data_IF_990914697587
#
_entry.id   IF_990914697587
#
_cell.length_a   1.000
_cell.length_b   1.000
_cell.length_c   1.000
_cell.angle_alpha   90.00
_cell.angle_beta   90.00
_cell.angle_gamma   90.00
#
_symmetry.space_group_name_H-M   'P 1'
#
loop_
_entity.id
_entity.type
_entity.pdbx_description
1 polymer ?
#
# COMPACT_ATOMS: atom_id res chain seq x y z
N UNK A 1 23.90 7.45 -20.95
CA UNK A 1 22.92 7.70 -19.84
C UNK A 1 21.87 8.99 -20.24
N UNK A 2 20.88 8.43 -19.93
CA UNK A 2 19.35 9.76 -20.24
C UNK A 2 18.86 9.87 -19.13
N UNK A 3 18.05 11.17 -19.54
CA UNK A 3 17.39 11.75 -18.41
C UNK A 3 16.40 12.80 -18.85
N UNK A 4 15.34 13.04 -17.90
CA UNK A 4 14.45 14.13 -17.91
C UNK A 4 13.76 14.59 -17.03
N UNK A 5 13.72 15.92 -16.84
CA UNK A 5 12.82 16.71 -15.58
C UNK A 5 11.77 17.00 -16.24
N UNK A 6 11.05 16.99 -15.25
CA UNK A 6 9.28 17.36 -15.12
C UNK A 6 8.86 18.10 -14.35
N UNK A 7 8.17 18.80 -13.89
CA UNK A 7 7.54 19.28 -12.82
C UNK A 7 7.17 17.97 -12.01
N UNK A 8 6.06 16.90 -12.67
CA UNK A 8 5.56 15.80 -12.35
C UNK A 8 6.62 15.00 -11.71
N UNK A 9 7.78 15.09 -12.20
CA UNK A 9 9.01 13.65 -11.53
C UNK A 9 10.13 14.02 -12.38
N UNK A 10 11.04 13.25 -11.99
CA UNK A 10 12.32 13.02 -12.80
C UNK A 10 12.49 11.55 -13.36
N UNK A 11 12.91 11.39 -14.06
CA UNK A 11 13.29 9.89 -14.83
C UNK A 11 14.74 9.88 -15.47
N UNK A 12 15.78 8.98 -14.70
CA UNK A 12 17.29 9.04 -14.91
C UNK A 12 17.33 7.44 -15.26
N UNK A 13 17.95 7.06 -16.69
CA UNK A 13 18.62 5.64 -17.14
C UNK A 13 19.88 5.75 -17.55
N UNK A 14 20.37 4.90 -16.46
CA UNK A 14 21.64 4.53 -16.22
C UNK A 14 22.39 3.62 -17.21
N UNK A 15 21.16 2.77 -17.76
CA UNK A 15 22.10 1.25 -18.40
C UNK A 15 21.37 0.52 -18.17
N UNK A 16 21.37 0.43 -16.72
CA UNK A 16 20.84 -1.09 -16.06
C UNK A 16 19.62 -0.93 -15.29
N UNK A 17 19.27 0.58 -14.84
CA UNK A 17 18.02 0.40 -14.21
C UNK A 17 17.95 2.21 -14.81
N UNK A 18 16.49 1.99 -14.50
CA UNK A 18 15.57 3.20 -14.90
C UNK A 18 14.96 3.82 -13.51
N UNK A 19 15.25 4.54 -12.68
CA UNK A 19 15.32 5.73 -11.61
C UNK A 19 14.03 6.51 -11.69
N UNK A 20 12.97 6.23 -11.13
CA UNK A 20 11.65 7.12 -11.19
C UNK A 20 11.54 7.86 -10.10
N UNK A 21 11.87 8.98 -9.78
CA UNK A 21 11.66 10.44 -8.77
C UNK A 21 10.59 11.43 -8.97
N UNK A 22 9.75 11.16 -7.89
CA UNK A 22 8.19 11.41 -8.17
C UNK A 22 8.78 13.06 -7.71
N UNK A 23 8.00 14.01 -8.54
CA UNK A 23 7.83 15.70 -8.10
C UNK A 23 7.42 15.97 -7.56
N UNK A 24 7.98 16.94 -7.07
CA UNK A 24 7.66 17.66 -5.33
C UNK A 24 6.51 18.79 -6.00
N UNK A 25 5.14 18.95 -6.92
CA UNK A 25 4.65 19.72 -7.01
C UNK A 25 3.26 19.39 -6.63
N UNK A 26 2.42 20.08 -6.20
CA UNK A 26 1.24 19.90 -5.56
C UNK A 26 0.24 18.86 -6.31
N UNK A 27 0.38 18.83 -7.62
CA UNK A 27 -0.38 17.90 -8.76
C UNK A 27 0.51 16.64 -8.52
N UNK A 28 1.34 16.33 -7.83
CA UNK A 28 1.45 15.06 -7.79
C UNK A 28 0.79 14.25 -7.07
N UNK A 29 0.57 13.17 -7.25
CA UNK A 29 -0.79 12.15 -6.48
C UNK A 29 0.19 11.90 -5.21
N UNK A 30 -0.78 11.46 -4.34
CA UNK A 30 -0.04 11.56 -3.02
C UNK A 30 0.37 10.36 -2.70
N UNK A 31 -0.05 8.92 -3.59
CA UNK A 31 0.66 7.88 -3.77
C UNK A 31 2.16 7.34 -4.03
N UNK A 32 2.40 8.83 -5.48
CA UNK A 32 3.79 8.78 -5.88
C UNK A 32 4.23 9.17 -4.96
N UNK A 33 4.07 10.47 -4.02
CA UNK A 33 5.32 11.31 -3.60
C UNK A 33 5.30 10.14 -1.94
N UNK A 34 4.22 9.29 -1.61
CA UNK A 34 4.57 8.30 -0.41
C UNK A 34 5.25 7.17 -0.95
N UNK A 35 5.65 6.95 -1.93
CA UNK A 35 6.18 5.66 -2.80
C UNK A 35 7.34 6.49 -2.71
N UNK A 36 7.57 7.31 -3.02
CA UNK A 36 9.10 7.68 -2.86
C UNK A 36 9.69 7.60 -4.32
N UNK A 37 10.94 7.26 -4.61
CA UNK A 37 12.14 7.22 -5.65
C UNK A 37 11.47 5.45 -5.96
N UNK A 38 11.83 5.04 -7.16
CA UNK A 38 11.14 3.57 -7.40
C UNK A 38 12.38 3.59 -8.48
N UNK A 39 13.58 2.50 -8.51
CA UNK A 39 14.74 2.13 -8.67
C UNK A 39 14.13 0.62 -9.89
N UNK A 40 13.92 0.64 -11.18
CA UNK A 40 13.52 -0.34 -12.31
C UNK A 40 14.20 -0.77 -12.87
N UNK A 41 14.89 -1.88 -12.15
CA UNK A 41 15.52 -3.01 -13.41
C UNK A 41 15.40 -3.01 -14.31
N UNK A 42 16.42 -3.14 -15.72
CA UNK A 42 16.15 -3.22 -17.06
C UNK A 42 15.34 -4.78 -17.18
N UNK A 43 15.77 -5.56 -15.95
CA UNK A 43 14.78 -7.03 -16.72
C UNK A 43 13.97 -7.20 -16.43
N UNK A 44 13.11 -5.85 -15.37
CA UNK A 44 11.44 -6.03 -15.07
C UNK A 44 10.82 -5.12 -16.19
N UNK A 45 11.38 -3.95 -16.89
CA UNK A 45 10.96 -4.09 -18.14
C UNK A 45 10.16 -4.87 -19.55
N UNK A 46 9.15 -4.36 -19.69
CA UNK A 46 8.39 -5.00 -21.12
C UNK A 46 8.48 -3.96 -21.98
N UNK A 47 8.80 -2.99 -21.96
CA UNK A 47 9.07 -1.91 -23.20
C UNK A 47 8.49 -0.52 -22.09
N UNK A 48 8.79 0.46 -22.99
CA UNK A 48 8.39 1.92 -23.13
C UNK A 48 8.05 2.60 -24.29
N UNK A 49 6.94 3.42 -24.13
CA UNK A 49 6.24 4.03 -25.05
C UNK A 49 6.50 5.68 -24.80
N UNK A 50 6.73 6.76 -25.81
CA UNK A 50 6.21 8.01 -25.73
C UNK A 50 5.03 8.33 -26.81
N UNK A 51 4.16 8.90 -25.95
CA UNK A 51 3.17 9.75 -26.94
C UNK A 51 2.80 10.75 -27.10
N UNK A 52 3.26 11.56 -28.10
CA UNK A 52 3.06 12.91 -28.25
C UNK A 52 1.72 13.90 -28.26
N UNK A 53 1.23 14.83 -27.53
CA UNK A 53 0.08 15.11 -27.68
C UNK A 53 0.18 16.87 -28.38
N UNK A 54 -1.19 17.53 -28.38
CA UNK A 54 -0.83 18.64 -29.23
C UNK A 54 -0.53 19.90 -27.72
N UNK A 55 -0.85 19.90 -26.48
CA UNK A 55 -0.14 20.46 -25.46
C UNK A 55 0.90 19.81 -24.47
N UNK A 56 0.48 18.53 -24.29
CA UNK A 56 1.53 17.43 -23.23
C UNK A 56 1.33 16.22 -24.01
N UNK A 57 2.67 15.54 -23.77
CA UNK A 57 2.86 14.34 -24.28
C UNK A 57 2.93 13.47 -22.67
N UNK A 58 3.46 11.92 -22.98
CA UNK A 58 3.08 10.88 -21.97
C UNK A 58 4.31 10.02 -22.21
N UNK A 59 5.20 9.84 -21.24
CA UNK A 59 6.13 9.03 -21.50
C UNK A 59 5.12 7.60 -20.44
N UNK A 60 5.54 6.76 -20.83
CA UNK A 60 4.60 5.12 -20.03
C UNK A 60 5.76 4.03 -20.32
N UNK A 61 6.05 3.52 -18.82
CA UNK A 61 6.88 2.15 -18.86
C UNK A 61 5.44 1.45 -18.67
N UNK A 62 6.13 -0.13 -19.19
CA UNK A 62 4.94 -1.63 -19.37
C UNK A 62 6.37 -2.08 -18.57
N UNK A 63 6.00 -2.87 -17.86
CA UNK A 63 6.77 -3.65 -16.64
C UNK A 63 5.78 -5.27 -17.27
N UNK A 64 6.83 -6.86 -17.03
CA UNK A 64 6.59 -7.75 -17.54
C UNK A 64 5.79 -7.98 -16.30
N UNK A 65 5.10 -8.82 -16.87
CA UNK A 65 3.42 -9.47 -16.07
C UNK A 65 4.52 -10.18 -14.98
N UNK A 66 3.98 -9.99 -13.69
CA UNK A 66 4.45 -10.59 -12.60
C UNK A 66 5.48 -9.90 -11.80
N UNK A 67 5.79 -9.05 -12.29
CA UNK A 67 7.39 -8.44 -12.17
C UNK A 67 7.41 -7.32 -10.80
N UNK A 68 6.17 -6.90 -10.97
CA UNK A 68 5.66 -5.69 -9.48
C UNK A 68 4.38 -6.25 -8.61
N UNK A 69 4.43 -5.75 -7.39
CA UNK A 69 3.78 -6.64 -6.46
C UNK A 69 2.83 -5.05 -6.45
N UNK A 70 3.06 -3.41 -6.99
CA UNK A 70 1.90 -3.01 -6.99
C UNK A 70 1.35 -3.21 -7.88
N UNK A 71 1.36 -3.05 -9.35
CA UNK A 71 0.73 -3.28 -10.59
C UNK A 71 0.40 -4.71 -9.95
N UNK A 72 0.49 -6.07 -9.67
CA UNK A 72 -0.26 -6.79 -8.97
C UNK A 72 -1.59 -7.01 -8.52
N UNK A 73 -1.22 -6.05 -7.29
CA UNK A 73 -2.19 -5.79 -6.04
C UNK A 73 -2.88 -4.75 -6.42
N UNK A 74 -3.11 -4.00 -7.22
CA UNK A 74 -3.95 -2.62 -8.23
C UNK A 74 -4.68 -3.02 -9.76
N UNK A 75 -3.97 -4.42 -10.08
CA UNK A 75 -4.63 -4.88 -11.24
C UNK A 75 -4.68 -4.01 -12.28
N UNK A 76 -3.83 -2.73 -12.32
CA UNK A 76 -3.56 -2.02 -13.33
C UNK A 76 -4.81 -0.94 -13.40
N UNK A 77 -5.44 -0.71 -12.00
CA UNK A 77 -6.49 0.62 -11.45
C UNK A 77 -6.06 1.65 -11.51
N UNK A 78 -4.82 1.44 -10.64
CA UNK A 78 -4.13 2.89 -10.34
C UNK A 78 -3.97 3.97 -11.61
N UNK A 79 -4.71 5.02 -11.68
CA UNK A 79 -4.39 5.61 -12.77
C UNK A 79 -3.99 7.38 -12.30
N UNK A 80 -3.80 7.57 -13.31
CA UNK A 80 -3.23 9.25 -12.93
C UNK A 80 -4.18 10.18 -12.06
N UNK A 81 -3.68 10.75 -11.25
CA UNK A 81 -2.14 11.14 -10.62
C UNK A 81 -1.05 10.33 -10.26
N UNK A 82 -1.94 9.10 -9.42
CA UNK A 82 -1.18 8.00 -9.06
C UNK A 82 -0.36 7.39 -9.35
N UNK A 83 -0.39 6.95 -10.76
CA UNK A 83 0.40 6.28 -11.58
C UNK A 83 1.38 6.27 -11.64
N UNK A 84 2.68 5.56 -10.90
CA UNK A 84 4.11 5.63 -10.78
C UNK A 84 4.78 5.38 -11.95
N UNK A 85 4.13 4.97 -12.99
CA UNK A 85 4.99 4.52 -14.26
C UNK A 85 4.77 4.74 -15.07
N UNK A 86 4.35 6.71 -15.19
CA UNK A 86 3.53 7.35 -16.12
C UNK A 86 4.06 8.93 -15.91
N UNK A 87 4.68 9.53 -16.95
CA UNK A 87 5.20 10.74 -16.68
C UNK A 87 5.01 11.91 -17.42
N UNK A 88 4.15 12.98 -17.19
CA UNK A 88 3.30 14.01 -18.27
C UNK A 88 4.69 14.53 -18.31
N UNK A 89 4.58 14.87 -19.77
CA UNK A 89 6.08 15.68 -21.09
C UNK A 89 5.76 17.02 -21.47
N UNK A 90 5.97 18.09 -20.94
CA UNK A 90 5.55 19.34 -21.35
C UNK A 90 6.19 19.15 -22.86
N UNK A 91 5.66 20.38 -23.73
CA UNK A 91 5.68 20.33 -25.30
C UNK A 91 7.35 20.22 -25.45
N UNK A 92 7.76 21.29 -25.47
CA UNK A 92 9.30 21.39 -25.13
C UNK A 92 10.37 20.66 -24.72
N UNK A 93 9.64 19.37 -24.19
CA UNK A 93 11.11 18.77 -23.58
C UNK A 93 10.30 16.54 -24.55
N UNK A 94 10.12 17.12 -25.42
CA UNK A 94 9.41 15.97 -26.42
C UNK A 94 10.70 15.19 -27.05
N UNK A 95 11.56 15.77 -27.80
CA UNK A 95 12.93 15.26 -27.88
C UNK A 95 13.45 14.50 -26.92
N UNK A 96 13.92 15.00 -25.71
CA UNK A 96 14.24 14.52 -24.68
C UNK A 96 13.52 13.26 -24.44
N UNK A 97 11.79 12.78 -24.07
CA UNK A 97 11.15 12.07 -23.99
C UNK A 97 11.64 11.30 -25.07
N UNK A 98 11.40 11.41 -26.03
CA UNK A 98 11.86 10.40 -26.95
C UNK A 98 13.47 10.03 -27.25
N UNK A 99 14.41 10.74 -26.70
CA UNK A 99 15.70 9.99 -27.07
C UNK A 99 15.78 9.00 -25.79
N UNK A 100 14.92 9.24 -24.40
CA UNK A 100 14.75 8.56 -23.46
C UNK A 100 14.09 7.35 -23.28
N UNK A 101 13.38 7.20 -24.23
CA UNK A 101 12.65 6.15 -24.84
C UNK A 101 13.34 5.41 -25.37
N UNK A 102 13.85 5.91 -27.03
CA UNK A 102 14.82 5.02 -27.94
C UNK A 102 15.89 4.24 -26.81
N UNK A 103 16.23 5.60 -26.22
CA UNK A 103 17.95 4.63 -25.34
C UNK A 103 17.29 3.46 -24.47
N UNK A 104 16.17 3.41 -23.58
CA UNK A 104 15.54 2.14 -22.76
C UNK A 104 15.51 1.22 -23.62
N UNK A 105 14.86 1.49 -25.40
CA UNK A 105 14.35 0.69 -25.93
C UNK A 105 16.12 -0.33 -26.66
N UNK A 106 16.62 0.56 -27.13
CA UNK A 106 18.09 -0.27 -27.31
C UNK A 106 18.39 -0.75 -26.28
N UNK A 107 18.97 -0.55 -24.66
CA UNK A 107 19.45 -1.29 -24.22
C UNK A 107 18.76 -2.79 -23.78
N UNK A 108 17.24 -2.77 -23.81
CA UNK A 108 16.34 -3.99 -24.14
C UNK A 108 16.39 -4.73 -25.00
N UNK A 109 16.84 -4.06 -25.96
CA UNK A 109 17.46 -4.97 -27.54
C UNK A 109 18.78 -5.46 -27.29
N UNK A 110 19.49 -4.90 -26.67
CA UNK A 110 21.32 -4.97 -27.06
C UNK A 110 21.02 -6.28 -25.38
N UNK A 111 20.80 -6.16 -24.45
CA UNK A 111 20.73 -6.98 -23.55
C UNK A 111 19.86 -8.48 -23.62
N UNK A 112 19.02 -8.47 -24.75
CA UNK A 112 17.86 -9.17 -25.41
C UNK A 112 17.08 -9.81 -23.82
N UNK A 113 16.20 -8.34 -23.15
CA UNK A 113 15.51 -8.78 -22.02
C UNK A 113 14.43 -9.22 -22.66
N UNK A 114 14.27 -10.53 -21.86
CA UNK A 114 12.55 -10.96 -22.43
C UNK A 114 11.21 -10.35 -21.98
N UNK A 115 10.74 -10.10 -22.89
CA UNK A 115 9.41 -9.47 -22.70
C UNK A 115 8.14 -10.07 -21.92
N UNK A 116 8.23 -11.47 -21.86
CA UNK A 116 7.16 -12.23 -21.18
C UNK A 116 6.73 -12.47 -19.58
N UNK A 117 5.93 -12.65 -19.05
CA UNK A 117 5.69 -12.93 -17.47
C UNK A 117 7.24 -13.73 -16.49
N UNK A 118 6.68 -13.06 -16.08
CA UNK A 118 8.23 -13.53 -14.53
C UNK A 118 7.34 -14.44 -13.46
N UNK A 119 8.10 -15.13 -12.82
CA UNK A 119 7.44 -15.86 -11.45
C UNK A 119 8.12 -15.15 -10.32
N UNK A 120 8.73 -14.45 -10.36
CA UNK A 120 8.83 -13.67 -9.00
C UNK A 120 9.14 -12.25 -8.93
N UNK A 121 8.58 -11.69 -7.91
CA UNK A 121 8.63 -10.25 -8.40
C UNK A 121 10.52 -9.68 -8.43
N UNK A 122 10.12 -8.61 -9.18
CA UNK A 122 11.89 -8.46 -9.91
C UNK A 122 11.97 -6.68 -9.09
N UNK A 123 10.34 -5.87 -8.42
CA UNK A 123 10.84 -4.83 -7.66
C UNK A 123 10.37 -5.26 -6.16
N UNK A 124 10.83 -4.31 -5.69
CA UNK A 124 10.81 -4.79 -4.33
C UNK A 124 9.10 -4.09 -3.94
N UNK A 125 8.90 -4.90 -3.02
CA UNK A 125 7.41 -3.66 -2.57
C UNK A 125 7.59 -2.45 -1.40
N UNK A 126 6.14 -1.90 -1.47
CA UNK A 126 6.56 -0.94 -0.32
C UNK A 126 7.43 -0.75 1.13
N UNK A 127 7.74 -0.40 1.94
CA UNK A 127 8.50 -0.69 3.01
C UNK A 127 7.64 -0.34 3.71
N UNK A 128 7.90 -1.39 4.57
CA UNK A 128 7.13 -2.03 5.87
C UNK A 128 8.02 -1.27 7.25
N UNK A 129 7.80 -0.58 8.55
CA UNK A 129 6.09 -0.73 8.85
C UNK A 129 5.30 0.42 7.79
N UNK A 130 3.98 0.41 7.58
CA UNK A 130 3.37 1.27 6.64
C UNK A 130 1.90 1.65 7.57
N UNK A 131 1.35 2.56 7.73
CA UNK A 131 0.19 2.61 8.18
C UNK A 131 -0.80 3.85 7.50
N UNK A 132 -2.07 3.82 7.03
CA UNK A 132 -2.85 4.30 6.38
C UNK A 132 -4.16 4.41 6.72
N UNK A 133 -4.72 5.42 7.07
CA UNK A 133 -5.87 6.02 7.27
C UNK A 133 -6.95 6.18 5.91
N UNK A 134 -7.85 5.64 5.82
CA UNK A 134 -8.71 6.06 4.39
C UNK A 134 -9.95 5.25 4.51
N UNK A 135 -10.82 6.30 4.21
CA UNK A 135 -12.76 5.49 3.97
C UNK A 135 -13.21 5.15 5.29
N UNK A 136 -13.31 4.05 5.65
CA UNK A 136 -14.04 3.46 6.89
C UNK A 136 -12.96 3.11 8.01
N UNK A 137 -11.48 3.16 7.83
CA UNK A 137 -10.49 2.78 8.97
C UNK A 137 -8.58 3.13 8.53
N UNK A 138 -7.98 2.48 9.53
CA UNK A 138 -6.98 2.33 9.18
C UNK A 138 -6.30 1.17 9.13
N UNK A 139 -5.45 0.93 8.15
CA UNK A 139 -5.04 -0.48 7.70
C UNK A 139 -3.25 -0.15 8.55
N UNK A 140 -2.49 -0.86 8.75
CA UNK A 140 -1.02 -1.01 8.92
C UNK A 140 -0.49 -2.65 8.85
N UNK A 141 0.26 -2.40 8.33
CA UNK A 141 1.43 -3.29 8.26
C UNK A 141 2.72 -3.43 8.09
N UNK A 142 2.88 -4.38 9.65
CA UNK A 142 4.61 -4.13 10.08
C UNK A 142 5.27 -5.12 9.07
N UNK A 143 5.00 -6.04 8.27
CA UNK A 143 5.39 -6.98 7.53
C UNK A 143 5.06 -8.74 7.93
N UNK A 144 4.62 -8.73 9.05
CA UNK A 144 4.12 -9.84 9.36
C UNK A 144 2.46 -9.91 10.00
N UNK A 145 1.75 -8.84 10.52
CA UNK A 145 0.70 -8.75 10.55
C UNK A 145 0.02 -7.37 9.71
N UNK A 146 -1.38 -7.99 9.10
CA UNK A 146 -2.26 -6.50 9.18
C UNK A 146 -2.82 -6.21 10.29
N UNK A 147 -3.19 -4.78 10.58
CA UNK A 147 -4.25 -4.44 11.75
C UNK A 147 -4.77 -3.39 11.05
N UNK A 148 -6.01 -3.92 11.12
CA UNK A 148 -7.29 -2.89 10.88
C UNK A 148 -7.91 -2.33 11.80
N UNK A 149 -8.27 -1.07 12.05
CA UNK A 149 -8.77 0.18 13.15
C UNK A 149 -9.95 0.56 12.50
N UNK A 150 -10.75 0.75 13.35
CA UNK A 150 -12.31 1.70 13.13
C UNK A 150 -12.48 2.47 13.10
N UNK A 151 -12.97 3.70 12.25
CA UNK A 151 -13.40 5.09 13.13
C UNK A 151 -14.62 5.56 12.65
N UNK A 152 -15.00 6.38 13.23
CA UNK A 152 -16.26 7.00 13.37
C UNK A 152 -17.60 6.43 12.91
N UNK A 153 -16.68 6.73 11.34
CA UNK A 153 -18.07 6.18 9.73
C UNK A 153 -18.19 5.30 9.69
N UNK A 154 -17.31 3.93 10.58
CA UNK A 154 -17.26 2.31 10.38
C UNK A 154 -19.07 1.66 10.59
N UNK A 155 -19.23 1.01 9.72
CA UNK A 155 -20.51 0.61 10.23
C UNK A 155 -20.68 -0.30 11.36
N UNK A 156 -21.75 -0.37 12.58
CA UNK A 156 -21.82 -0.79 13.98
C UNK A 156 -21.89 -2.17 13.88
N UNK A 157 -22.31 -3.38 12.89
CA UNK A 157 -21.89 -4.49 12.62
C UNK A 157 -20.00 -4.77 12.57
N UNK A 158 -19.56 -4.12 12.21
CA UNK A 158 -17.95 -3.87 11.75
C UNK A 158 -17.61 -3.68 13.36
N UNK A 159 -17.98 -2.82 13.56
CA UNK A 159 -17.06 -1.41 15.02
C UNK A 159 -17.55 -2.45 16.08
N UNK A 160 -19.03 -3.22 16.03
CA UNK A 160 -19.05 -3.81 17.34
C UNK A 160 -18.45 -5.42 17.30
N UNK A 161 -17.28 -5.57 16.75
CA UNK A 161 -16.34 -6.87 15.76
C UNK A 161 -14.78 -6.02 16.87
N UNK A 162 -15.14 -5.10 16.50
CA UNK A 162 -13.18 -4.34 17.10
C UNK A 162 -12.30 -4.09 16.45
N UNK A 163 -11.87 -3.70 16.68
CA UNK A 163 -9.88 -4.02 15.65
C UNK A 163 -9.37 -5.49 15.32
N UNK A 164 -9.03 -5.73 14.18
CA UNK A 164 -8.78 -6.91 13.72
C UNK A 164 -7.50 -6.96 13.27
N UNK A 165 -6.58 -8.09 13.52
CA UNK A 165 -5.00 -8.32 13.56
C UNK A 165 -5.22 -9.75 12.69
N UNK A 166 -4.85 -9.70 11.43
CA UNK A 166 -4.47 -10.94 10.24
C UNK A 166 -3.55 -10.53 10.37
N UNK A 167 -2.65 -12.14 10.89
CA UNK A 167 -1.42 -12.79 10.58
C UNK A 167 -1.19 -13.16 9.41
N UNK A 168 -0.04 -12.52 8.45
CA UNK A 168 0.30 -12.66 6.84
C UNK A 168 0.04 -14.34 6.51
N UNK A 169 0.47 -15.27 7.26
CA UNK A 169 0.39 -16.30 6.74
C UNK A 169 -1.11 -16.87 7.32
N UNK A 170 -2.24 -16.29 7.26
CA UNK A 170 -3.53 -16.81 7.19
C UNK A 170 -4.23 -16.09 5.97
N UNK A 171 -3.84 -15.12 5.61
CA UNK A 171 -3.99 -14.17 4.78
C UNK A 171 -3.22 -15.13 3.10
N UNK A 172 -4.39 -15.13 2.46
CA UNK A 172 -4.92 -15.73 1.20
C UNK A 172 -4.74 -15.18 -0.06
N UNK A 173 -5.30 -14.53 -0.25
CA UNK A 173 -5.02 -13.17 -1.29
C UNK A 173 -5.35 -11.55 -0.72
N UNK A 174 -4.89 -10.42 -1.50
CA UNK A 174 -5.56 -8.97 -1.06
C UNK A 174 -5.68 -8.46 -2.30
N UNK A 175 -7.32 -7.48 -2.20
CA UNK A 175 -7.15 -6.96 -3.10
C UNK A 175 -7.45 -5.56 -3.01
N UNK A 176 -7.51 -4.68 -3.97
CA UNK A 176 -7.42 -3.55 -3.81
C UNK A 176 -8.60 -2.95 -5.11
N UNK A 177 -9.88 -1.94 -4.99
CA UNK A 177 -10.30 -1.45 -5.79
C UNK A 177 -10.22 0.11 -5.89
N UNK A 178 -10.32 0.95 -7.09
CA UNK A 178 -10.78 2.24 -6.20
C UNK A 178 -12.35 2.26 -6.39
N UNK A 179 -12.71 3.62 -5.76
CA UNK A 179 -14.12 3.95 -5.81
C UNK A 179 -13.85 4.58 -7.43
N UNK A 180 -15.45 4.24 -7.83
CA UNK A 180 -15.33 4.95 -9.52
C UNK A 180 -16.97 5.37 -9.49
N UNK A 181 -16.86 6.80 -10.13
CA UNK A 181 -18.14 7.19 -10.02
C UNK A 181 -18.90 7.13 -8.60
N UNK A 182 -20.40 5.97 -8.93
CA UNK A 182 -21.45 6.07 -7.59
C UNK A 182 -20.83 4.96 -6.83
N UNK A 183 -20.05 4.70 -7.35
CA UNK A 183 -19.12 3.01 -6.49
C UNK A 183 -18.38 3.10 -5.71
N UNK A 184 -18.14 2.53 -4.63
CA UNK A 184 -17.06 2.38 -3.49
C UNK A 184 -15.86 1.65 -3.60
N UNK A 185 -15.43 2.07 -3.47
CA UNK A 185 -13.73 0.84 -3.63
C UNK A 185 -13.79 0.09 -2.09
N UNK A 186 -12.71 -0.76 -1.76
CA UNK A 186 -12.37 -1.15 -1.28
C UNK A 186 -10.91 -1.65 -1.23
N UNK A 187 -10.09 -2.36 0.12
CA UNK A 187 -8.56 -2.67 0.68
C UNK A 187 -9.03 -4.15 1.08
N UNK A 188 -9.11 -5.10 0.61
CA UNK A 188 -10.04 -6.22 1.08
C UNK A 188 -8.47 -7.79 1.54
N UNK A 189 -9.08 -8.36 2.37
CA UNK A 189 -8.12 -9.28 2.74
C UNK A 189 -8.79 -10.75 2.93
N UNK A 190 -8.47 -11.72 2.00
CA UNK A 190 -8.88 -12.82 2.22
C UNK A 190 -8.19 -13.57 2.62
N UNK A 191 -9.20 -14.37 3.89
CA UNK A 191 -8.51 -15.42 5.09
C UNK A 191 -9.19 -16.22 5.30
N UNK A 192 -7.86 -17.62 5.10
CA UNK A 192 -8.35 -18.71 4.98
C UNK A 192 -9.50 -19.23 5.54
N UNK A 193 -10.21 -20.12 5.07
CA UNK A 193 -11.61 -20.56 6.06
C UNK A 193 -12.60 -19.73 6.07
N UNK A 194 -12.36 -18.41 5.75
CA UNK A 194 -13.49 -17.27 5.45
C UNK A 194 -13.83 -16.94 4.21
N UNK A 195 -15.39 -17.27 4.30
CA UNK A 195 -15.82 -16.76 2.36
C UNK A 195 -15.75 -15.66 2.69
N UNK A 196 -15.69 -14.87 1.64
CA UNK A 196 -15.69 -13.47 0.82
C UNK A 196 -17.22 -13.23 0.30
N UNK A 197 -18.23 -13.62 1.12
CA UNK A 197 -19.84 -13.34 0.55
C UNK A 197 -20.21 -11.74 1.24
N UNK A 198 -19.47 -11.07 1.69
CA UNK A 198 -20.57 -10.03 2.34
C UNK A 198 -19.56 -8.72 1.58
N UNK A 199 -20.58 -7.49 1.32
CA UNK A 199 -19.66 -6.62 0.65
C UNK A 199 -19.07 -5.67 1.77
N UNK A 200 -18.05 -4.81 1.17
CA UNK A 200 -16.82 -4.07 1.80
C UNK A 200 -17.60 -3.72 3.41
N UNK A 201 -18.52 -2.86 3.24
CA UNK A 201 -19.15 -2.21 3.88
C UNK A 201 -19.49 -2.93 5.61
N UNK A 202 -19.24 -3.72 5.18
CA UNK A 202 -20.11 -5.09 6.29
C UNK A 202 -18.98 -6.35 6.85
N UNK A 203 -18.00 -6.00 6.22
CA UNK A 203 -16.84 -7.00 6.22
C UNK A 203 -15.87 -7.00 7.26
N UNK A 204 -15.64 -7.36 7.93
CA UNK A 204 -14.18 -7.20 9.12
C UNK A 204 -13.11 -7.54 8.43
N UNK A 205 -12.73 -7.81 7.02
CA UNK A 205 -11.63 -7.92 6.70
C UNK A 205 -11.32 -7.20 5.99
N UNK A 206 -12.55 -6.06 5.28
CA UNK A 206 -12.41 -5.06 4.30
C UNK A 206 -12.44 -3.47 5.02
N UNK A 207 -11.60 -2.95 4.31
CA UNK A 207 -11.78 -1.21 4.12
C UNK A 207 -12.55 -0.53 3.54
N UNK A 208 -13.90 0.06 3.21
CA UNK A 208 -14.36 0.55 2.48
C UNK A 208 -13.68 2.13 2.21
N UNK A 209 -13.67 2.39 1.07
CA UNK A 209 -13.16 3.35 0.23
C UNK A 209 -14.29 4.05 -0.61
N UNK A 210 -14.27 5.15 -0.64
CA UNK A 210 -15.04 7.09 -1.12
C UNK A 210 -14.63 7.82 -1.61
N UNK A 211 -13.20 7.43 -2.45
CA UNK A 211 -12.91 8.36 -3.26
C UNK A 211 -12.22 9.37 -2.57
N UNK A 212 -12.05 9.58 -1.54
CA UNK A 212 -10.98 10.63 -1.09
C UNK A 212 -9.56 10.54 -1.38
N UNK A 213 -8.98 11.82 -1.18
CA UNK A 213 -7.71 12.10 -1.75
C UNK A 213 -6.46 10.96 -1.14
N UNK A 214 -6.80 10.34 0.33
CA UNK A 214 -5.92 9.15 0.78
C UNK A 214 -6.35 7.89 0.36
N UNK A 215 -7.23 7.70 -0.57
CA UNK A 215 -7.93 6.49 -0.50
C UNK A 215 -6.75 5.49 -1.42
N UNK A 216 -5.96 6.28 -2.24
CA UNK A 216 -5.50 5.62 -3.55
C UNK A 216 -4.33 4.84 -2.40
N UNK A 217 -3.78 5.65 -1.54
CA UNK A 217 -2.71 4.97 -0.69
C UNK A 217 -3.18 3.78 0.08
N UNK A 218 -4.30 3.27 0.05
CA UNK A 218 -4.05 2.00 0.98
C UNK A 218 -4.07 0.87 -0.68
N UNK A 219 -3.40 1.44 -2.21
CA UNK A 219 -2.76 0.09 -2.70
C UNK A 219 -1.40 -0.39 -2.55
N UNK A 220 -0.82 1.08 -1.31
CA UNK A 220 0.65 0.56 -0.88
C UNK A 220 0.41 -0.70 0.30
N UNK A 221 -0.55 -0.55 0.88
CA UNK A 221 -0.88 -1.79 2.34
C UNK A 221 -0.98 -2.93 1.26
N UNK A 222 -1.67 -3.13 0.21
CA UNK A 222 -2.24 -3.69 -0.24
C UNK A 222 -0.56 -4.54 -1.17
N UNK A 223 -0.47 -3.44 -2.13
CA UNK A 223 0.91 -3.98 -2.36
C UNK A 223 2.29 -4.71 -1.92
N UNK A 224 2.70 -3.92 -0.66
CA UNK A 224 3.00 -4.43 0.77
C UNK A 224 2.57 -5.89 0.95
N UNK A 225 1.59 -6.12 1.53
CA UNK A 225 1.50 -7.60 1.55
C UNK A 225 1.28 -8.28 0.62
N UNK A 226 0.63 -8.33 0.06
CA UNK A 226 1.00 -8.82 -2.09
C UNK A 226 2.69 -9.24 -2.04
N UNK A 227 3.14 -8.89 -1.44
CA UNK A 227 4.98 -8.76 -1.83
C UNK A 227 5.50 -9.68 -1.26
N UNK A 228 4.81 -10.61 0.06
CA UNK A 228 4.48 -11.17 1.38
C UNK A 228 4.05 -12.36 0.92
N UNK A 229 2.78 -12.51 -0.10
CA UNK A 229 2.17 -13.57 -0.43
C UNK A 229 2.69 -14.79 -1.59
N UNK A 230 2.94 -15.98 -1.70
CA UNK A 230 3.34 -16.66 -2.91
C UNK A 230 3.35 -15.77 -4.12
N UNK A 231 3.69 -15.67 -5.36
CA UNK A 231 3.66 -15.20 -6.18
C UNK A 231 2.71 -16.02 -7.10
N UNK A 232 1.85 -15.53 -7.74
CA UNK A 232 0.52 -15.74 -8.37
C UNK A 232 0.95 -16.65 -9.89
N UNK A 233 2.14 -16.55 -10.21
CA UNK A 233 2.31 -17.15 -11.28
C UNK A 233 3.72 -18.52 -10.88
N UNK A 234 4.06 -18.28 -9.91
CA UNK A 234 4.97 -19.17 -8.90
C UNK A 234 4.54 -20.72 -8.96
N UNK A 235 4.48 -21.78 -9.40
CA UNK A 235 4.16 -22.90 -9.80
C UNK A 235 4.18 -23.32 -7.78
N UNK A 236 2.71 -23.95 -7.50
CA UNK A 236 2.53 -24.58 -6.41
C UNK A 236 3.22 -25.50 -5.81
N UNK A 237 4.84 -25.31 -4.93
CA UNK A 237 5.61 -26.63 -4.74
C UNK A 237 6.80 -25.99 -4.43
N UNK A 238 7.88 -24.79 -4.96
CA UNK A 238 9.06 -24.24 -4.05
C UNK A 238 8.82 -23.17 -3.18
N UNK A 239 7.84 -23.77 -1.99
CA UNK A 239 8.43 -23.70 -1.23
C UNK A 239 9.89 -23.43 -0.43
N UNK A 240 10.99 -22.39 -1.39
CA UNK A 240 11.68 -22.17 -0.68
C UNK A 240 12.42 -22.28 0.96
N UNK A 241 13.00 -23.56 1.20
CA UNK A 241 13.28 -23.75 2.72
C UNK A 241 14.27 -22.86 2.71
N UNK A 242 14.41 -21.78 3.37
CA UNK A 242 15.57 -21.14 4.36
C UNK A 242 16.69 -22.25 4.38
N UNK A 243 17.95 -22.22 3.68
CA UNK A 243 19.17 -22.91 3.89
C UNK A 243 19.28 -22.37 5.52
N UNK A 244 19.28 -23.29 6.34
CA UNK A 244 19.16 -23.38 8.14
C UNK A 244 20.13 -24.39 8.76
N UNK A 245 21.48 -23.73 7.68
CA UNK A 245 22.52 -24.66 8.96
C UNK A 245 22.67 -24.29 10.44
N UNK A 246 22.27 -25.55 10.71
CA UNK A 246 21.90 -25.70 12.21
C UNK A 246 23.42 -27.16 12.85
N UNK A 247 23.74 -26.81 13.61
CA UNK A 247 25.01 -27.95 14.27
C UNK A 247 24.13 -27.93 15.53
N UNK A 248 23.64 -29.42 15.64
CA UNK A 248 23.06 -30.15 16.45
C UNK A 248 23.41 -30.01 18.23
N UNK A 249 22.23 -29.80 18.77
CA UNK A 249 22.46 -30.09 20.33
C UNK A 249 21.39 -30.87 20.72
N UNK A 250 21.47 -32.01 21.17
CA UNK A 250 20.47 -32.53 21.67
C UNK A 250 19.91 -32.56 23.61
N UNK A 251 18.73 -32.22 23.40
CA UNK A 251 18.33 -32.93 25.12
C UNK A 251 17.09 -32.40 25.47
N UNK A 252 16.02 -33.43 25.22
CA UNK A 252 15.11 -33.84 26.61
C UNK A 252 14.24 -33.01 27.12
N UNK A 253 13.05 -32.78 27.38
CA UNK A 253 11.99 -31.67 28.14
C UNK A 253 11.67 -32.71 29.79
N UNK A 254 11.11 -32.80 30.62
CA UNK A 254 9.11 -32.14 30.31
C UNK A 254 9.09 -31.03 30.84
N UNK A 255 7.64 -30.51 30.73
CA UNK A 255 6.47 -29.66 32.11
C UNK A 255 6.35 -30.14 32.90
N UNK A 256 5.31 -29.61 33.80
CA UNK A 256 3.78 -28.97 33.29
C UNK A 256 3.80 -27.66 34.63
N UNK A 257 2.78 -27.03 33.97
CA UNK A 257 1.13 -26.12 34.70
C UNK A 257 1.47 -25.01 35.30
N UNK A 258 0.21 -24.17 34.81
CA UNK A 258 -0.60 -23.42 35.84
C UNK A 258 -0.55 -21.92 35.68
N UNK A 259 -1.48 -21.06 35.38
CA UNK A 259 -2.08 -19.97 35.68
C UNK A 259 -2.94 -20.10 36.68
N UNK A 260 -3.18 -18.48 37.68
CA UNK A 260 -3.83 -17.65 36.54
C UNK A 260 -3.29 -16.14 37.46
N UNK A 261 -3.98 -15.21 36.89
CA UNK A 261 -4.60 -13.92 37.16
C UNK A 261 -3.92 -12.15 37.43
N UNK A 262 -4.81 -11.00 37.01
CA UNK A 262 -3.88 -9.81 37.08
C UNK A 262 -5.05 -9.48 38.50
N UNK A 263 -4.79 -8.24 38.84
CA UNK A 263 -5.37 -6.90 38.52
C UNK A 263 -5.07 -5.80 38.18
N UNK A 264 -5.70 -4.76 37.24
CA UNK A 264 -6.59 -3.78 37.38
C UNK A 264 -6.69 -2.47 38.32
N UNK A 265 -5.84 -1.76 37.92
CA UNK A 265 -5.95 -0.23 38.40
C UNK A 265 -5.64 1.36 36.92
N UNK A 266 -6.32 0.45 35.73
CA UNK A 266 -5.93 1.60 34.92
C UNK A 266 -6.82 2.72 34.32
N UNK A 267 -7.62 2.60 35.35
CA UNK A 267 -9.36 3.30 34.41
C UNK A 267 -9.26 4.69 34.53
N UNK A 268 -8.69 5.45 35.54
CA UNK A 268 -8.44 6.85 36.14
C UNK A 268 -7.55 7.18 34.78
N UNK A 269 -7.01 6.59 35.29
CA UNK A 269 -5.76 7.61 34.51
C UNK A 269 -5.43 7.73 32.99
N UNK A 270 -6.00 6.45 31.86
CA UNK A 270 -6.81 6.92 30.97
C UNK A 270 -7.56 7.70 30.66
N UNK A 271 -8.56 8.21 31.69
CA UNK A 271 -9.69 9.08 31.58
C UNK A 271 -8.96 10.07 31.79
N UNK A 272 -7.84 10.69 32.59
CA UNK A 272 -7.39 11.79 32.55
C UNK A 272 -6.86 12.55 31.78
N UNK A 273 -6.13 11.17 30.40
CA UNK A 273 -4.96 11.73 29.36
C UNK A 273 -6.53 12.18 28.48
N UNK A 274 -7.35 11.20 28.12
CA UNK A 274 -8.73 11.77 27.08
C UNK A 274 -9.09 12.76 27.27
N UNK A 275 -9.45 13.28 28.78
CA UNK A 275 -9.83 14.89 28.85
C UNK A 275 -8.82 15.76 28.61
N UNK A 276 -7.21 15.64 28.77
CA UNK A 276 -6.27 16.34 27.99
C UNK A 276 -6.69 16.60 26.47
N UNK A 277 -6.71 15.75 25.85
CA UNK A 277 -6.10 15.14 24.20
C UNK A 277 -7.66 15.83 23.61
N UNK A 278 -8.74 16.00 24.33
CA UNK A 278 -10.10 16.79 24.22
C UNK A 278 -10.00 18.10 24.01
N UNK A 279 -9.29 18.63 25.13
CA UNK A 279 -8.92 20.27 25.17
C UNK A 279 -8.13 20.61 24.83
N UNK A 280 -7.18 19.53 24.36
CA UNK A 280 -6.42 20.34 23.02
C UNK A 280 -6.87 20.60 21.50
N UNK A 281 -7.20 19.65 21.28
CA UNK A 281 -8.37 19.89 20.11
C UNK A 281 -9.65 20.89 19.76
N UNK A 282 -9.85 21.12 21.03
CA UNK A 282 -10.47 22.39 20.76
C UNK A 282 -9.50 23.68 20.93
N UNK A 283 -8.80 23.65 21.53
CA UNK A 283 -7.44 24.93 21.43
C UNK A 283 -6.98 24.81 20.17
N UNK A 284 -7.01 23.88 19.27
CA UNK A 284 -6.74 23.39 17.47
C UNK A 284 -7.94 24.29 16.90
N UNK A 285 -8.92 24.22 17.33
CA UNK A 285 -9.78 24.54 16.56
C UNK A 285 -11.07 23.58 15.70
N UNK A 286 -10.24 22.16 15.91
CA UNK A 286 -10.70 21.08 15.20
C UNK A 286 -12.33 20.76 15.75
N UNK A 287 -12.67 21.14 16.76
CA UNK A 287 -13.85 20.82 17.50
C UNK A 287 -14.20 22.41 17.78
N UNK A 288 -15.95 22.27 17.65
CA UNK A 288 -16.60 23.68 18.02
C UNK A 288 -17.11 23.40 19.57
N UNK A 289 -17.56 24.58 20.05
CA UNK A 289 -18.06 24.45 21.49
C UNK A 289 -18.87 23.90 21.72
N UNK A 290 -20.20 23.36 21.37
CA UNK A 290 -20.99 22.33 21.46
C UNK A 290 -20.71 20.87 21.37
N UNK A 291 -19.62 20.39 20.56
CA UNK A 291 -19.25 19.21 20.05
C UNK A 291 -18.54 18.58 21.13
N UNK A 292 -17.27 19.78 21.79
CA UNK A 292 -16.75 19.55 23.06
C UNK A 292 -17.40 19.64 24.54
N UNK A 293 -18.74 20.26 24.45
CA UNK A 293 -19.16 19.89 25.64
C UNK A 293 -20.23 18.30 25.42
N UNK A 294 -20.56 18.10 24.38
CA UNK A 294 -21.59 16.58 23.95
C UNK A 294 -19.87 15.89 24.20
N UNK A 295 -18.86 15.51 23.57
CA UNK A 295 -17.79 14.75 24.11
C UNK A 295 -17.41 15.00 25.30
N UNK A 296 -17.03 15.87 26.00
CA UNK A 296 -16.95 16.09 27.42
C UNK A 296 -18.41 15.44 28.98
N UNK A 297 -19.29 15.48 28.01
CA UNK A 297 -20.36 14.86 28.67
C UNK A 297 -20.96 13.22 28.77
N UNK A 298 -19.85 12.85 27.13
CA UNK A 298 -19.82 11.65 26.83
C UNK A 298 -19.35 10.10 28.18
N UNK A 299 -18.00 11.19 27.99
CA UNK A 299 -16.32 10.89 28.97
C UNK A 299 -16.58 10.86 30.24
N UNK A 300 -17.46 12.11 31.08
CA UNK A 300 -18.11 12.05 32.35
C UNK A 300 -18.69 10.64 32.64
N UNK A 301 -19.90 10.66 31.62
CA UNK A 301 -21.50 9.70 31.90
C UNK A 301 -20.98 8.14 31.87
N UNK A 302 -19.23 7.58 31.55
CA UNK A 302 -18.80 6.75 31.61
C UNK A 302 -18.21 6.68 32.74
N UNK A 303 -18.25 6.88 34.12
CA UNK A 303 -17.96 6.93 35.34
C UNK A 303 -19.09 5.91 36.03
#
# INVERSE_FOLDING_TARGET
MAEIIQKDGTWVFDGDALRLTPGRDKNVGLLRKALGELVVPLRALAGISFEQGKKSGRLRLRLRDGACPLLQATGGRLTEPHDPYRLVVESDRYGVAEYVADEVRNALLLDQVPAGPVDAYLLPGPSVPLSVSAGDGTASFDGERVRLEWNWKTEDAKAAGGARTLPVTEITDVEWYPSAGLENGHLRFTVRGVPVKTPAKYDPNAVELWGFKKDPLMALVAAAVRARLPHPASAPGEAVRPPTDAPQAVAAGPAPSAAPAAPAEDGHDALLRRLRELGELRRDGVLTEEEFTLAKQAVLKRM
#
